data_IF_666523884737
#
_entry.id   IF_666523884737
#
_cell.length_a   1.000
_cell.length_b   1.000
_cell.length_c   1.000
_cell.angle_alpha   90.00
_cell.angle_beta   90.00
_cell.angle_gamma   90.00
#
_symmetry.space_group_name_H-M   'P 1'
#
loop_
_entity.id
_entity.type
_entity.pdbx_description
1 polymer ?
#
# COMPACT_ATOMS: atom_id res chain seq x y z
N UNK A 1 32.11 6.33 14.40
CA UNK A 1 30.78 7.24 14.76
C UNK A 1 29.02 6.79 14.54
N UNK A 2 28.52 7.31 15.26
CA UNK A 2 27.28 6.89 15.02
C UNK A 2 26.86 7.64 14.05
N UNK A 3 26.34 7.11 13.07
CA UNK A 3 25.50 8.37 12.25
C UNK A 3 23.97 7.99 12.53
N UNK A 4 23.63 9.42 12.35
CA UNK A 4 22.06 9.67 12.78
C UNK A 4 21.11 9.41 11.01
N UNK A 5 19.93 9.14 11.30
CA UNK A 5 19.35 9.17 9.90
C UNK A 5 18.60 9.87 10.52
N UNK A 6 17.74 10.61 9.34
CA UNK A 6 16.62 11.56 9.68
C UNK A 6 15.53 10.65 8.90
N UNK A 7 14.38 10.82 8.94
CA UNK A 7 13.09 11.20 8.21
C UNK A 7 12.61 12.16 8.13
N UNK A 8 12.14 12.72 6.87
CA UNK A 8 12.22 14.19 6.56
C UNK A 8 10.22 14.23 6.40
N UNK A 9 9.86 15.26 5.79
CA UNK A 9 8.75 15.45 6.00
C UNK A 9 9.24 16.09 4.33
N UNK A 10 8.57 15.45 3.08
CA UNK A 10 8.55 15.27 1.85
C UNK A 10 8.67 16.92 1.26
N UNK A 11 7.64 17.67 1.82
CA UNK A 11 7.19 19.17 1.30
C UNK A 11 8.11 20.15 1.66
N UNK A 12 8.64 20.02 3.28
CA UNK A 12 9.11 21.23 4.19
C UNK A 12 10.51 20.40 3.83
N UNK A 13 10.84 19.09 4.45
CA UNK A 13 12.33 18.81 4.32
C UNK A 13 12.32 19.11 5.82
N UNK A 14 11.36 19.24 6.89
CA UNK A 14 11.94 19.47 8.32
C UNK A 14 11.71 17.79 8.61
N UNK A 15 12.92 17.64 10.10
CA UNK A 15 13.12 16.34 10.62
C UNK A 15 11.72 15.77 11.35
N UNK A 16 10.81 14.78 10.85
CA UNK A 16 10.12 14.10 11.25
C UNK A 16 10.54 13.14 12.67
N UNK A 17 11.39 12.18 12.43
CA UNK A 17 12.63 11.78 13.58
C UNK A 17 13.92 11.33 13.50
N UNK A 18 14.56 11.21 14.31
CA UNK A 18 15.69 10.71 14.17
C UNK A 18 16.38 9.38 15.06
N UNK A 19 16.78 9.05 14.82
CA UNK A 19 17.94 7.97 15.31
C UNK A 19 18.99 7.50 15.27
N UNK A 20 19.63 7.27 15.82
CA UNK A 20 21.23 7.05 15.67
C UNK A 20 21.14 4.97 15.11
N UNK A 21 22.08 5.37 14.53
CA UNK A 21 22.43 3.96 13.36
C UNK A 21 23.14 3.45 14.39
N UNK A 22 22.82 1.94 14.61
CA UNK A 22 24.53 1.17 15.59
C UNK A 22 25.42 0.83 14.21
N UNK A 23 26.81 0.80 14.83
CA UNK A 23 28.11 0.86 13.83
C UNK A 23 27.82 -0.56 13.34
N UNK A 24 28.10 -1.01 12.03
CA UNK A 24 28.26 -1.84 11.49
C UNK A 24 26.80 -2.42 11.11
N UNK A 25 25.97 -1.72 10.75
CA UNK A 25 24.12 -1.77 10.49
C UNK A 25 24.36 -1.79 8.80
N UNK A 26 24.11 -3.02 8.22
CA UNK A 26 23.73 -3.40 6.89
C UNK A 26 22.85 -1.91 6.03
N UNK A 27 23.23 -1.35 4.85
CA UNK A 27 22.97 -0.26 4.09
C UNK A 27 21.22 -0.71 3.99
N UNK A 28 20.81 -1.70 3.43
CA UNK A 28 19.35 -2.14 3.36
C UNK A 28 18.65 -2.28 4.59
N UNK A 29 19.08 -2.74 5.59
CA UNK A 29 18.52 -2.39 7.22
C UNK A 29 18.31 -1.40 7.80
N UNK A 30 18.79 -0.12 7.41
CA UNK A 30 18.83 1.50 8.31
C UNK A 30 17.37 2.11 7.82
N UNK A 31 16.79 2.16 6.92
CA UNK A 31 15.79 2.78 6.52
C UNK A 31 14.51 1.65 7.42
N UNK A 32 14.77 0.42 7.60
CA UNK A 32 13.87 -0.50 8.23
C UNK A 32 13.64 0.25 9.79
N UNK A 33 14.56 -0.14 9.88
CA UNK A 33 15.43 -0.02 11.10
C UNK A 33 15.06 1.45 11.59
N UNK A 34 15.37 2.80 10.94
CA UNK A 34 14.35 3.89 11.43
C UNK A 34 13.28 4.04 11.74
N UNK A 35 12.26 3.73 10.50
CA UNK A 35 11.00 3.23 10.38
C UNK A 35 10.19 2.64 11.64
N UNK A 36 11.05 1.36 12.03
CA UNK A 36 10.24 0.53 13.12
C UNK A 36 10.96 1.34 14.27
N UNK A 37 11.87 1.80 14.25
CA UNK A 37 12.15 2.91 15.60
C UNK A 37 11.00 4.14 15.89
N UNK A 38 10.86 4.53 14.99
CA UNK A 38 9.95 6.09 14.58
C UNK A 38 8.77 5.32 15.05
N UNK A 39 7.76 4.04 14.37
CA UNK A 39 6.47 3.90 15.14
C UNK A 39 7.02 3.41 16.34
N UNK A 40 7.79 2.56 17.39
CA UNK A 40 8.25 2.62 18.41
C UNK A 40 8.02 3.58 19.34
N UNK A 41 8.68 4.94 18.94
CA UNK A 41 8.54 6.45 19.55
C UNK A 41 6.53 6.45 18.82
N UNK A 42 6.35 6.45 18.74
CA UNK A 42 4.80 7.01 18.05
C UNK A 42 5.53 8.19 17.56
N UNK A 43 5.91 8.36 16.87
CA UNK A 43 6.27 9.58 16.03
C UNK A 43 5.43 9.32 15.17
N UNK A 44 4.93 10.76 14.60
CA UNK A 44 3.91 11.02 13.50
C UNK A 44 4.80 11.22 11.87
N UNK A 45 4.89 9.83 11.23
CA UNK A 45 4.84 9.95 9.40
C UNK A 45 4.40 10.31 8.68
N UNK A 46 3.36 11.40 9.32
CA UNK A 46 2.70 12.05 8.09
C UNK A 46 3.65 12.76 6.91
N UNK A 47 3.26 12.64 5.74
CA UNK A 47 4.24 13.45 4.60
C UNK A 47 5.36 12.97 4.88
N UNK A 48 5.65 11.78 5.36
CA UNK A 48 7.49 11.15 5.18
C UNK A 48 7.84 10.87 3.77
N UNK A 49 9.06 11.71 3.82
CA UNK A 49 10.07 11.06 3.08
C UNK A 49 10.39 9.70 2.61
N UNK A 50 9.81 8.56 2.59
CA UNK A 50 10.55 7.21 2.12
C UNK A 50 10.34 6.55 0.83
N UNK A 51 10.70 7.54 -0.28
CA UNK A 51 10.83 7.54 -1.48
C UNK A 51 11.80 5.75 -1.35
N UNK A 52 11.63 4.82 -1.89
CA UNK A 52 12.96 3.94 -2.50
C UNK A 52 13.26 3.25 -1.33
N UNK A 53 12.72 3.28 -0.30
CA UNK A 53 13.22 3.07 1.23
C UNK A 53 13.05 1.38 1.72
N UNK A 54 14.05 0.44 1.81
CA UNK A 54 13.91 -1.06 2.06
C UNK A 54 13.01 -1.07 3.27
N UNK A 55 12.08 -1.14 3.59
CA UNK A 55 10.99 -1.36 4.35
C UNK A 55 10.46 -3.24 4.24
N UNK A 56 11.12 -4.10 4.01
CA UNK A 56 10.61 -5.72 3.46
C UNK A 56 10.73 -5.82 5.02
N UNK A 57 9.85 -6.75 5.18
CA UNK A 57 9.70 -6.87 6.59
C UNK A 57 9.39 -6.12 7.81
N UNK A 58 9.79 -4.84 7.43
CA UNK A 58 8.58 -3.85 8.40
C UNK A 58 7.67 -4.13 8.92
N UNK A 59 7.90 -3.74 10.39
CA UNK A 59 6.80 -3.51 11.77
C UNK A 59 6.05 -2.18 11.30
N UNK A 60 4.96 -1.94 10.51
CA UNK A 60 4.49 -0.80 10.44
C UNK A 60 2.90 -0.63 10.60
N UNK A 61 2.54 -1.54 12.16
CA UNK A 61 1.38 -1.78 12.33
C UNK A 61 0.77 -0.41 13.15
N UNK A 62 -0.78 -0.05 12.67
CA UNK A 62 -0.75 1.29 12.66
C UNK A 62 -0.49 2.48 12.75
N UNK A 63 0.96 2.51 12.01
CA UNK A 63 1.58 4.03 11.75
C UNK A 63 0.52 4.68 10.84
N UNK A 64 0.94 6.18 11.55
CA UNK A 64 0.25 7.36 10.92
C UNK A 64 0.78 7.59 9.36
N UNK A 65 0.80 6.90 8.36
CA UNK A 65 1.94 7.61 6.96
C UNK A 65 1.19 8.42 6.08
N UNK A 66 -0.39 9.12 6.74
CA UNK A 66 -0.74 9.81 5.82
C UNK A 66 0.08 10.74 4.72
N UNK A 67 -0.26 11.04 3.33
CA UNK A 67 0.35 11.63 2.73
C UNK A 67 2.13 11.24 2.23
N UNK A 68 2.51 10.20 2.97
CA UNK A 68 3.64 9.87 3.13
C UNK A 68 3.85 9.22 1.64
N UNK A 69 5.36 9.62 1.01
CA UNK A 69 5.94 9.18 -0.42
C UNK A 69 6.49 7.76 -0.09
N UNK A 70 5.95 6.79 -0.47
CA UNK A 70 6.59 5.56 -0.71
C UNK A 70 6.27 4.93 -1.71
N UNK A 71 7.11 6.13 -2.66
CA UNK A 71 6.75 5.79 -4.23
C UNK A 71 8.78 4.70 -4.24
N UNK A 72 8.16 3.42 -5.11
CA UNK A 72 9.35 3.03 -5.46
C UNK A 72 9.69 2.09 -3.90
N UNK A 73 9.20 2.55 -2.43
CA UNK A 73 9.61 1.45 -2.06
C UNK A 73 9.55 -0.20 -1.55
N UNK A 74 10.14 -0.75 -1.29
CA UNK A 74 10.07 -2.15 -0.95
C UNK A 74 9.28 -2.54 0.33
N UNK A 75 8.02 -2.78 -0.15
CA UNK A 75 7.51 -2.93 1.21
C UNK A 75 7.02 -4.84 1.90
N UNK A 76 8.06 -5.51 1.16
CA UNK A 76 7.24 -6.84 0.92
C UNK A 76 7.49 -7.54 2.17
N UNK A 77 6.11 -8.29 2.18
CA UNK A 77 5.91 -8.67 3.72
C UNK A 77 5.52 -7.92 4.61
N UNK A 78 5.88 -6.46 4.64
CA UNK A 78 5.65 -5.86 5.39
C UNK A 78 4.40 -5.58 6.52
N UNK A 79 4.24 -5.56 7.75
CA UNK A 79 3.42 -5.78 8.62
C UNK A 79 2.30 -4.36 8.61
N UNK A 80 1.72 -3.84 7.87
CA UNK A 80 0.89 -2.85 7.77
C UNK A 80 0.06 -2.77 7.92
N UNK A 81 -0.84 -3.38 9.01
CA UNK A 81 -2.02 -3.82 9.50
C UNK A 81 -2.61 -2.39 10.29
N UNK A 82 -4.18 -2.23 10.04
CA UNK A 82 -4.51 -0.73 10.27
C UNK A 82 -3.53 0.06 10.46
N UNK A 83 -2.54 0.55 9.29
CA UNK A 83 -2.18 1.30 9.07
C UNK A 83 -2.70 2.38 8.42
N UNK A 84 -2.80 3.86 8.48
CA UNK A 84 -3.65 5.20 8.14
C UNK A 84 -2.57 5.42 6.54
N UNK A 85 -2.84 5.24 5.81
CA UNK A 85 -2.01 5.46 4.25
C UNK A 85 -2.50 5.97 3.70
N UNK A 86 -3.79 7.09 4.17
CA UNK A 86 -4.17 8.04 3.27
C UNK A 86 -3.76 9.26 2.57
N UNK A 87 -3.62 8.96 0.87
CA UNK A 87 -3.14 10.32 0.13
C UNK A 87 -2.00 9.34 -0.09
N UNK A 88 -1.34 8.71 0.40
CA UNK A 88 0.50 7.99 0.34
C UNK A 88 0.50 8.22 -0.87
N UNK A 89 1.69 7.93 -1.22
CA UNK A 89 2.06 7.65 -3.11
C UNK A 89 2.81 6.38 -2.48
N UNK A 90 1.97 5.40 -3.26
CA UNK A 90 2.83 4.12 -2.84
C UNK A 90 2.97 3.62 -4.74
N UNK A 91 3.16 4.98 -5.59
CA UNK A 91 3.01 3.91 -6.73
C UNK A 91 4.54 3.66 -6.60
N UNK A 92 4.81 2.03 -8.13
CA UNK A 92 5.45 1.41 -8.30
C UNK A 92 6.33 0.61 -6.94
N UNK A 93 5.51 0.90 -5.89
CA UNK A 93 6.17 0.45 -4.33
C UNK A 93 5.95 -1.61 -4.71
N UNK A 94 6.54 -2.14 -4.18
CA UNK A 94 6.61 -3.74 -3.77
C UNK A 94 6.01 -4.18 -2.68
N UNK A 95 4.79 -4.40 -2.52
CA UNK A 95 4.15 -4.60 -1.14
C UNK A 95 3.52 -6.27 -1.60
N UNK A 96 4.39 -6.79 -2.48
CA UNK A 96 4.26 -8.68 -2.06
C UNK A 96 4.41 -9.16 -0.44
N UNK A 97 3.04 -9.85 -0.64
CA UNK A 97 2.94 -10.58 0.70
C UNK A 97 3.22 -9.91 1.89
N UNK A 98 2.96 -8.19 2.08
CA UNK A 98 2.39 -7.42 2.78
C UNK A 98 0.96 -7.99 3.48
N UNK A 99 1.01 -7.45 4.77
CA UNK A 99 -0.11 -7.50 5.58
C UNK A 99 -0.82 -6.01 5.32
N UNK A 100 -1.70 -5.81 4.49
CA UNK A 100 -2.78 -4.46 5.02
C UNK A 100 -4.30 -4.82 5.48
N UNK A 101 -4.47 -5.96 6.24
CA UNK A 101 -5.66 -5.79 6.91
C UNK A 101 -6.13 -4.78 7.65
N UNK A 102 -7.28 -4.23 7.63
CA UNK A 102 -7.77 -2.74 8.27
C UNK A 102 -7.09 -1.69 7.95
N UNK A 103 -5.83 -1.99 6.81
CA UNK A 103 -5.44 -0.29 6.33
C UNK A 103 -6.45 0.50 5.85
N UNK A 104 -6.03 1.53 6.07
CA UNK A 104 -6.73 2.79 5.57
C UNK A 104 -6.31 3.19 4.19
N UNK A 105 -6.28 3.36 2.82
CA UNK A 105 -5.94 3.57 1.54
C UNK A 105 -6.89 4.81 0.82
N UNK A 106 -7.54 5.05 1.73
CA UNK A 106 -8.03 6.08 0.84
C UNK A 106 -7.36 7.41 0.41
N UNK A 107 -7.50 7.94 -0.97
CA UNK A 107 -6.72 8.77 -2.00
C UNK A 107 -5.27 8.49 -1.95
N UNK A 108 -4.81 6.92 -1.61
CA UNK A 108 -3.78 6.66 -1.94
C UNK A 108 -3.28 6.50 -3.49
N UNK A 109 -2.27 7.15 -3.96
CA UNK A 109 -1.70 6.27 -5.34
C UNK A 109 -0.95 5.01 -5.24
N UNK A 110 -1.67 4.18 -5.68
CA UNK A 110 -1.03 2.76 -5.78
C UNK A 110 -0.71 2.08 -7.57
N UNK A 111 -0.62 3.48 -8.25
CA UNK A 111 -0.24 3.15 -9.86
C UNK A 111 1.23 2.32 -9.90
N UNK A 112 0.98 0.98 -10.71
CA UNK A 112 2.14 0.31 -10.83
C UNK A 112 3.02 -0.45 -9.25
N UNK A 113 2.01 -0.58 -8.24
CA UNK A 113 2.15 -1.17 -7.30
C UNK A 113 2.12 -2.80 -6.97
N UNK A 114 3.27 -3.18 -6.60
CA UNK A 114 2.95 -5.13 -6.55
C UNK A 114 2.13 -5.22 -5.05
N UNK A 115 1.12 -6.21 -5.59
CA UNK A 115 0.26 -6.18 -3.94
C UNK A 115 -0.12 -7.79 -4.38
N UNK A 116 0.90 -8.30 -4.88
CA UNK A 116 0.45 -10.03 -4.99
C UNK A 116 0.99 -10.78 -3.71
N UNK A 117 -0.08 -11.36 -3.43
CA UNK A 117 0.20 -12.41 -1.66
C UNK A 117 -0.24 -11.27 -0.61
N UNK A 118 -0.32 -10.03 -0.72
CA UNK A 118 -0.87 -8.66 0.36
C UNK A 118 -2.40 -9.76 0.75
N UNK A 119 -1.97 -9.88 2.04
CA UNK A 119 -3.69 -10.16 2.99
C UNK A 119 -4.15 -8.85 3.49
N UNK A 120 -5.18 -8.97 3.01
CA UNK A 120 -6.35 -7.46 2.91
C UNK A 120 -7.81 -7.90 3.64
N UNK A 121 -8.49 -7.12 4.54
CA UNK A 121 -9.81 -7.02 4.41
C UNK A 121 -10.73 -6.78 3.16
N UNK A 122 -11.99 -6.71 3.03
CA UNK A 122 -12.55 -5.82 2.62
C UNK A 122 -12.01 -4.53 2.01
N UNK A 123 -11.30 -4.66 0.93
CA UNK A 123 -10.69 -3.11 0.40
C UNK A 123 -11.38 -2.09 -0.22
N UNK A 124 -11.32 -1.14 0.40
CA UNK A 124 -12.10 0.12 -0.38
C UNK A 124 -11.28 1.08 -0.39
N UNK A 125 -10.86 1.41 -1.88
CA UNK A 125 -9.93 1.91 -2.39
C UNK A 125 -10.84 3.24 -2.74
N UNK A 126 -10.77 4.69 -2.25
CA UNK A 126 -11.80 5.88 -2.69
C UNK A 126 -10.80 6.52 -3.03
N UNK A 127 -10.85 7.93 -3.92
CA UNK A 127 -10.21 8.67 -4.63
C UNK A 127 -9.40 8.28 -5.72
N UNK A 128 -9.89 6.94 -6.05
CA UNK A 128 -9.10 6.94 -7.73
C UNK A 128 -10.26 7.11 -8.23
N UNK A 129 -10.40 7.54 -9.44
CA UNK A 129 -11.58 8.36 -9.98
C UNK A 129 -13.06 7.43 -10.03
N UNK A 130 -13.02 6.66 -9.44
CA UNK A 130 -13.99 5.51 -9.28
C UNK A 130 -14.11 5.19 -7.93
N UNK A 131 -14.84 4.96 -6.79
CA UNK A 131 -14.18 3.98 -5.65
C UNK A 131 -14.82 2.79 -6.30
N UNK A 132 -13.57 1.82 -5.43
CA UNK A 132 -13.40 0.47 -6.04
C UNK A 132 -13.12 -0.27 -4.36
N UNK A 133 -14.06 -0.94 -4.65
CA UNK A 133 -14.42 -2.44 -3.17
C UNK A 133 -14.23 -3.34 -4.10
N UNK A 134 -13.22 -4.57 -3.24
CA UNK A 134 -12.85 -5.78 -3.60
C UNK A 134 -13.25 -6.35 -2.58
N UNK A 135 -14.69 -7.14 -2.41
CA UNK A 135 -14.86 -8.02 -1.47
C UNK A 135 -14.35 -9.50 -1.57
N UNK A 136 -14.26 -10.18 -0.71
CA UNK A 136 -13.58 -11.36 -0.35
C UNK A 136 -14.66 -12.54 -0.55
N UNK A 137 -15.48 -12.34 -2.03
CA UNK A 137 -16.24 -13.09 -2.25
C UNK A 137 -15.73 -13.39 -3.93
N UNK A 138 -14.89 -13.24 -4.62
CA UNK A 138 -14.62 -12.70 -5.97
C UNK A 138 -15.22 -12.00 -6.50
N UNK A 139 -16.06 -10.86 -6.04
CA UNK A 139 -16.46 -9.80 -6.56
C UNK A 139 -15.76 -8.52 -6.63
N UNK A 140 -15.34 -7.84 -7.27
CA UNK A 140 -15.00 -6.47 -7.69
C UNK A 140 -15.99 -5.78 -7.94
N UNK A 141 -16.25 -4.69 -7.27
CA UNK A 141 -16.89 -3.08 -7.81
C UNK A 141 -15.92 -1.95 -8.25
N UNK A 142 -16.10 -1.15 -9.37
CA UNK A 142 -15.78 -0.10 -9.36
C UNK A 142 -16.83 0.62 -10.11
N UNK A 143 -17.13 2.23 -8.85
CA UNK A 143 -17.89 2.97 -9.86
C UNK A 143 -19.26 2.24 -9.28
N UNK A 144 -20.20 2.20 -10.28
CA UNK A 144 -21.34 1.27 -10.40
C UNK A 144 -21.45 0.13 -10.82
N UNK A 145 -20.35 -0.45 -11.41
CA UNK A 145 -20.13 -1.68 -12.02
C UNK A 145 -19.79 -2.89 -11.01
N UNK A 146 -20.45 -3.82 -11.05
CA UNK A 146 -20.43 -5.05 -9.84
C UNK A 146 -20.22 -6.06 -10.64
N UNK A 147 -18.55 -6.81 -10.55
CA UNK A 147 -18.56 -7.79 -11.57
C UNK A 147 -17.92 -8.86 -11.19
N UNK A 148 -17.78 -10.41 -11.45
CA UNK A 148 -16.83 -11.23 -10.30
C UNK A 148 -15.84 -11.08 -10.82
N UNK A 149 -14.33 -11.25 -10.49
CA UNK A 149 -12.98 -11.20 -10.99
C UNK A 149 -12.67 -11.68 -12.62
N UNK A 150 -13.75 -13.01 -12.52
CA UNK A 150 -13.41 -13.76 -13.87
C UNK A 150 -14.08 -12.87 -15.05
N UNK A 151 -14.82 -12.48 -14.69
CA UNK A 151 -15.81 -11.25 -16.03
C UNK A 151 -14.84 -10.30 -15.88
N UNK A 152 -14.05 -9.68 -14.61
CA UNK A 152 -13.74 -8.15 -15.03
C UNK A 152 -11.78 -8.73 -16.12
N UNK A 153 -11.30 -10.01 -15.90
CA UNK A 153 -10.77 -10.81 -16.86
C UNK A 153 -10.64 -10.46 -18.40
N UNK A 154 -12.07 -11.24 -18.45
CA UNK A 154 -12.73 -11.26 -20.12
C UNK A 154 -13.23 -9.85 -20.88
N UNK A 155 -13.16 -8.74 -19.96
CA UNK A 155 -13.64 -7.41 -20.62
C UNK A 155 -12.30 -7.08 -21.18
N UNK A 156 -13.05 -6.59 -22.87
CA UNK A 156 -12.35 -6.10 -23.77
C UNK A 156 -12.63 -4.60 -23.72
N UNK A 157 -11.34 -3.94 -24.64
CA UNK A 157 -11.46 -2.66 -24.28
C UNK A 157 -12.96 -1.91 -24.83
N UNK A 158 -13.65 -2.43 -26.06
CA UNK A 158 -14.52 -1.68 -26.08
C UNK A 158 -15.36 -1.71 -24.93
N UNK A 159 -16.03 -2.64 -24.58
CA UNK A 159 -16.71 -3.33 -23.31
C UNK A 159 -16.83 -2.19 -22.06
N UNK A 160 -15.04 -2.29 -22.09
CA UNK A 160 -14.79 -0.90 -20.61
C UNK A 160 -15.34 0.61 -20.90
N UNK A 161 -14.65 0.88 -22.49
CA UNK A 161 -15.33 1.99 -23.17
C UNK A 161 -16.82 2.73 -23.12
N UNK A 162 -17.34 1.08 -23.18
CA UNK A 162 -18.75 1.71 -23.44
C UNK A 162 -19.38 2.00 -21.62
N UNK A 163 -18.93 1.54 -20.76
CA UNK A 163 -19.15 2.05 -19.01
C UNK A 163 -18.95 3.06 -18.98
N UNK A 164 -17.93 4.14 -19.37
CA UNK A 164 -17.54 5.46 -19.05
C UNK A 164 -16.55 5.77 -19.89
N UNK A 165 -16.55 7.55 -20.42
CA UNK A 165 -15.82 7.63 -21.38
C UNK A 165 -14.25 8.51 -20.71
N UNK A 166 -13.80 8.07 -19.56
CA UNK A 166 -12.53 7.29 -19.03
C UNK A 166 -12.47 6.29 -18.51
N UNK A 167 -13.27 4.92 -18.95
CA UNK A 167 -13.24 3.87 -17.71
C UNK A 167 -11.78 2.84 -18.54
N UNK A 168 -11.47 3.10 -19.72
CA UNK A 168 -10.27 2.04 -20.66
C UNK A 168 -9.17 3.14 -19.89
N UNK A 169 -8.87 4.42 -19.58
CA UNK A 169 -7.63 4.78 -19.30
C UNK A 169 -7.53 4.56 -18.01
N UNK A 170 -8.82 4.16 -16.91
CA UNK A 170 -8.94 4.11 -15.43
C UNK A 170 -8.40 2.95 -15.36
N UNK A 171 -9.19 1.64 -16.61
CA UNK A 171 -8.35 0.29 -15.98
C UNK A 171 -7.54 0.31 -16.36
N UNK A 172 -6.43 0.73 -17.86
CA UNK A 172 -5.41 0.38 -18.38
C UNK A 172 -4.25 0.86 -16.95
N UNK A 173 -4.55 1.67 -16.48
CA UNK A 173 -3.71 2.28 -15.49
C UNK A 173 -3.60 1.59 -13.62
N UNK A 174 -4.99 0.85 -13.72
CA UNK A 174 -4.86 0.07 -12.61
C UNK A 174 -5.43 -1.26 -12.89
N UNK A 175 -5.35 -1.84 -13.56
CA UNK A 175 -6.07 -2.83 -14.34
C UNK A 175 -4.85 -4.37 -13.28
N UNK A 176 -3.59 -3.82 -13.45
CA UNK A 176 -2.54 -4.81 -12.77
C UNK A 176 -2.59 -5.09 -11.30
N UNK A 177 -2.86 -3.58 -10.70
CA UNK A 177 -2.85 -3.85 -9.60
C UNK A 177 -4.08 -4.44 -8.95
N UNK A 178 -5.52 -4.15 -9.32
CA UNK A 178 -6.68 -4.70 -8.82
C UNK A 178 -6.65 -5.78 -9.07
N UNK A 179 -6.40 -6.69 -10.24
CA UNK A 179 -6.44 -7.64 -10.42
C UNK A 179 -5.26 -8.93 -9.33
N UNK A 180 -4.18 -8.10 -9.00
CA UNK A 180 -3.37 -8.73 -8.41
C UNK A 180 -3.91 -8.40 -6.86
N UNK A 181 -4.55 -7.78 -6.68
CA UNK A 181 -5.31 -7.62 -5.13
C UNK A 181 -6.22 -8.53 -4.87
N UNK A 182 -7.34 -8.70 -6.49
CA UNK A 182 -7.97 -9.58 -6.57
C UNK A 182 -7.67 -11.23 -6.36
N UNK A 183 -6.51 -11.53 -6.93
CA UNK A 183 -5.57 -12.97 -6.96
C UNK A 183 -4.94 -13.33 -5.30
N UNK A 184 -4.96 -12.12 -5.08
CA UNK A 184 -4.34 -12.21 -3.56
C UNK A 184 -5.22 -12.45 -2.94
N UNK A 185 -6.41 -12.03 -2.67
CA UNK A 185 -7.59 -12.26 -1.31
C UNK A 185 -7.50 -14.11 -0.86
N UNK A 186 -6.91 -14.41 -0.23
CA UNK A 186 -7.36 -15.31 0.48
C UNK A 186 -8.13 -14.70 2.33
N UNK A 187 -8.95 -15.15 1.65
CA UNK A 187 -9.82 -15.63 3.36
C UNK A 187 -8.92 -15.69 4.55
N UNK A 188 -8.98 -15.56 5.01
CA UNK A 188 -8.49 -15.97 6.76
C UNK A 188 -8.99 -16.68 6.58
N UNK A 189 -8.60 -18.13 6.18
CA UNK A 189 -9.01 -19.53 6.88
C UNK A 189 -9.38 -19.27 8.16
N UNK A 190 -10.56 -19.48 8.67
CA UNK A 190 -11.04 -19.11 9.95
C UNK A 190 -10.22 -19.74 10.83
N UNK A 191 -9.35 -19.69 11.71
CA UNK A 191 -8.75 -19.73 12.39
C UNK A 191 -9.91 -20.38 13.86
N UNK A 192 -10.36 -21.65 13.13
CA UNK A 192 -11.13 -22.35 14.23
C UNK A 192 -10.89 -22.50 15.34
N UNK A 193 -10.99 -21.53 16.32
CA UNK A 193 -10.41 -21.89 17.75
C UNK A 193 -10.55 -23.00 18.08
N UNK A 194 -9.41 -23.78 18.57
CA UNK A 194 -9.56 -24.53 19.27
C UNK A 194 -8.76 -24.40 20.28
#
# INVERSE_FOLDING_TARGET
MTQNLEIKNRWTGEVLFTCEIPEGMESGMIARHVAEAAIAADANLRDADLRGADLSGANLRGADLRGADLSGANLRGANLRGANLRGANLRDADLYGANLRDADLYGANLSGADLYGAKAAPLVVYGLRWDVVISGAGEMRIGCQEHSIEAWKEFNDERISSMDSNALDFWNQHKTMLLNMCDSYVHPVEESTT
#
